data_IF_863634626526
#
_entry.id   IF_863634626526
#
_cell.length_a   1.000
_cell.length_b   1.000
_cell.length_c   1.000
_cell.angle_alpha   90.00
_cell.angle_beta   90.00
_cell.angle_gamma   90.00
#
_symmetry.space_group_name_H-M   'P 1'
#
loop_
_entity.id
_entity.type
_entity.pdbx_description
1 polymer ?
#
# COMPACT_ATOMS: atom_id res chain seq x y z
N UNK A 1 -2.35 47.97 43.46
CA UNK A 1 -3.28 47.32 43.06
C UNK A 1 -3.42 47.70 41.84
N UNK A 2 -3.61 46.43 41.22
CA UNK A 2 -3.77 45.63 39.44
C UNK A 2 -2.67 45.13 39.58
N UNK A 3 -2.59 43.81 38.80
CA UNK A 3 -3.65 43.00 38.96
C UNK A 3 -3.95 42.58 37.71
N UNK A 4 -2.98 42.46 36.38
CA UNK A 4 -3.36 41.86 35.42
C UNK A 4 -2.86 40.45 34.70
N UNK A 5 -4.34 40.39 34.88
CA UNK A 5 -5.03 38.75 34.09
C UNK A 5 -4.40 38.28 33.11
N UNK A 6 -3.89 36.57 33.65
CA UNK A 6 -3.88 35.64 32.64
C UNK A 6 -4.36 35.43 31.79
N UNK A 7 -3.39 35.89 30.26
CA UNK A 7 -4.06 34.86 29.04
C UNK A 7 -3.18 34.14 28.42
N UNK A 8 -3.07 32.81 29.06
CA UNK A 8 -2.81 31.55 28.66
C UNK A 8 -3.62 31.13 27.17
N UNK A 9 -2.63 31.73 26.25
CA UNK A 9 -3.09 31.82 24.18
C UNK A 9 -2.81 30.16 24.23
N UNK A 10 -3.68 29.16 24.31
CA UNK A 10 -4.30 28.04 24.01
C UNK A 10 -4.17 27.62 22.28
N UNK A 11 -3.01 27.68 21.72
CA UNK A 11 -2.68 28.13 20.46
C UNK A 11 -3.22 26.36 19.79
N UNK A 12 -4.83 26.25 19.59
CA UNK A 12 -4.84 25.31 19.06
C UNK A 12 -4.46 25.07 17.80
N UNK A 13 -3.65 24.68 17.60
CA UNK A 13 -2.74 23.70 16.47
C UNK A 13 -3.94 22.85 15.73
N UNK A 14 -4.61 23.40 14.61
CA UNK A 14 -5.19 22.25 13.52
C UNK A 14 -4.37 21.15 13.13
N UNK A 15 -4.50 20.39 13.67
CA UNK A 15 -4.05 18.79 13.16
C UNK A 15 -4.15 18.90 11.68
N UNK A 16 -3.22 18.83 11.04
CA UNK A 16 -2.84 18.94 9.34
C UNK A 16 -3.10 17.51 9.36
N UNK A 17 -4.25 16.74 9.09
CA UNK A 17 -4.51 15.49 8.89
C UNK A 17 -4.41 15.58 7.00
N UNK A 18 -3.38 14.73 6.56
CA UNK A 18 -3.01 14.93 5.12
C UNK A 18 -4.15 14.06 4.66
N UNK A 19 -4.26 15.08 3.11
CA UNK A 19 -5.39 14.41 2.85
C UNK A 19 -4.72 13.22 2.14
N UNK A 20 -5.32 12.29 2.25
CA UNK A 20 -5.22 10.77 1.69
C UNK A 20 -5.84 10.62 0.44
N UNK A 21 -4.87 10.40 -0.90
CA UNK A 21 -5.49 10.04 -2.02
C UNK A 21 -6.86 9.11 -2.15
N UNK A 22 -7.53 8.97 -3.46
CA UNK A 22 -8.80 7.81 -3.46
C UNK A 22 -8.13 7.05 -3.49
N UNK A 23 -7.70 6.20 -2.75
CA UNK A 23 -7.59 4.90 -3.03
C UNK A 23 -8.57 3.79 -3.61
N UNK A 24 -8.45 2.78 -4.49
CA UNK A 24 -9.16 1.91 -4.77
C UNK A 24 -9.08 0.68 -3.68
N UNK A 25 -10.43 -0.13 -2.86
CA UNK A 25 -10.98 -1.00 -2.03
C UNK A 25 -10.31 -1.97 -2.98
N UNK A 26 -8.96 -3.31 -2.00
CA UNK A 26 -8.88 -4.57 -1.95
C UNK A 26 -9.84 -5.50 -1.98
N UNK A 27 -9.89 -6.24 -2.21
CA UNK A 27 -10.70 -7.65 -2.89
C UNK A 27 -10.24 -8.39 -1.60
N UNK A 28 -11.32 -8.98 -0.92
CA UNK A 28 -10.87 -10.02 0.52
C UNK A 28 -11.57 -9.33 1.49
N UNK A 29 -11.79 -10.43 2.15
CA UNK A 29 -12.59 -10.10 3.73
C UNK A 29 -11.67 -9.84 4.61
N UNK A 30 -9.64 -10.12 4.50
CA UNK A 30 -9.05 -10.02 5.60
C UNK A 30 -7.69 -9.64 5.38
N UNK A 31 -7.39 -8.16 5.34
CA UNK A 31 -6.14 -7.66 5.81
C UNK A 31 -4.84 -8.19 6.28
N UNK A 32 -4.13 -8.17 5.68
CA UNK A 32 -2.34 -8.83 6.30
C UNK A 32 -2.13 -8.10 7.63
N UNK A 33 -2.10 -6.74 7.60
CA UNK A 33 -2.32 -6.06 8.75
C UNK A 33 -3.14 -4.83 9.02
N UNK A 34 -3.30 -4.33 9.49
CA UNK A 34 -3.48 -2.37 10.09
C UNK A 34 -3.45 -1.40 9.66
N UNK A 35 -4.05 -0.40 9.19
CA UNK A 35 -3.44 0.62 8.05
C UNK A 35 -2.50 1.17 8.39
N UNK A 36 -2.13 1.85 9.67
CA UNK A 36 -0.82 1.80 10.06
C UNK A 36 -0.06 1.37 10.25
N UNK A 37 0.09 0.53 10.28
CA UNK A 37 1.36 -0.84 10.08
C UNK A 37 1.68 -1.03 8.77
N UNK A 38 1.05 -1.08 7.75
CA UNK A 38 0.95 -1.13 6.44
C UNK A 38 1.82 0.46 5.89
N UNK A 39 1.36 1.26 6.75
CA UNK A 39 1.88 2.73 5.75
C UNK A 39 3.62 2.97 6.81
N UNK A 40 3.83 2.17 7.89
CA UNK A 40 5.26 2.54 8.05
C UNK A 40 5.93 1.10 7.88
N UNK A 41 5.26 -0.42 7.44
CA UNK A 41 5.97 -1.58 7.96
C UNK A 41 6.20 -1.92 5.93
N UNK A 42 5.13 -1.74 5.43
CA UNK A 42 5.28 -2.52 4.07
C UNK A 42 6.30 -2.08 3.19
N UNK A 43 7.41 -1.43 3.38
CA UNK A 43 8.09 -1.48 2.49
C UNK A 43 9.47 -2.60 2.84
N UNK A 44 9.75 -2.45 4.07
CA UNK A 44 10.64 -3.62 4.86
C UNK A 44 10.04 -4.56 4.77
N UNK A 45 8.62 -5.33 4.96
CA UNK A 45 7.93 -6.51 4.92
C UNK A 45 8.27 -6.84 3.33
N UNK A 46 8.11 -5.95 2.57
CA UNK A 46 7.93 -6.70 0.85
C UNK A 46 9.47 -6.75 0.65
N UNK A 47 10.20 -6.09 0.94
CA UNK A 47 12.46 -6.22 0.95
C UNK A 47 12.42 -8.08 1.81
N UNK A 48 11.90 -7.82 3.33
CA UNK A 48 12.50 -8.82 3.62
C UNK A 48 11.50 -10.40 2.85
N UNK A 49 10.31 -10.16 2.48
CA UNK A 49 9.69 -11.25 1.70
C UNK A 49 10.76 -11.45 0.33
N UNK A 50 11.01 -10.58 -0.24
CA UNK A 50 11.80 -10.40 -1.84
C UNK A 50 13.12 -11.42 -1.22
N UNK A 51 13.63 -10.91 -0.32
CA UNK A 51 14.93 -11.66 -0.09
C UNK A 51 14.84 -13.21 0.43
N UNK A 52 13.55 -13.62 0.83
CA UNK A 52 13.52 -14.84 1.63
C UNK A 52 13.30 -15.78 -0.01
N UNK A 53 12.16 -14.99 -1.08
CA UNK A 53 12.03 -15.74 -1.82
C UNK A 53 12.88 -15.84 -2.84
N UNK A 54 14.01 -15.14 -2.94
CA UNK A 54 14.75 -14.67 -4.32
C UNK A 54 16.23 -15.56 -3.81
N UNK A 55 17.12 -15.17 -2.43
CA UNK A 55 17.83 -15.34 -2.29
C UNK A 55 17.59 -16.81 -1.11
N UNK A 56 17.12 -16.63 -0.96
CA UNK A 56 16.85 -18.43 0.06
C UNK A 56 16.06 -19.61 -0.28
N UNK A 57 14.94 -19.25 -1.38
CA UNK A 57 13.77 -20.12 -1.90
C UNK A 57 12.71 -20.30 -0.92
N UNK A 58 12.73 -19.34 0.20
CA UNK A 58 11.62 -19.77 1.02
C UNK A 58 10.09 -18.86 0.18
N UNK A 59 9.35 -19.76 0.57
CA UNK A 59 7.85 -19.14 -0.25
C UNK A 59 6.73 -19.38 0.59
N UNK A 60 5.62 -18.53 0.28
CA UNK A 60 4.28 -18.59 1.19
C UNK A 60 4.38 -18.36 2.15
N UNK A 61 5.26 -16.94 2.13
CA UNK A 61 5.04 -16.31 3.37
C UNK A 61 3.85 -14.92 3.34
N UNK A 62 3.35 -14.72 4.58
CA UNK A 62 2.29 -13.66 4.21
C UNK A 62 2.51 -12.09 3.53
N UNK A 63 3.27 -11.66 3.48
CA UNK A 63 3.26 -10.32 2.90
C UNK A 63 4.01 -10.84 1.33
N UNK A 64 3.29 -11.87 0.70
CA UNK A 64 3.21 -12.52 -0.84
C UNK A 64 3.08 -11.40 -2.06
N UNK A 65 4.45 -11.01 -2.53
CA UNK A 65 3.97 -9.60 -3.82
C UNK A 65 2.85 -10.34 -4.48
N UNK A 66 2.32 -11.54 -4.65
CA UNK A 66 1.70 -12.06 -5.71
C UNK A 66 0.32 -12.03 -5.14
N UNK A 67 0.11 -12.23 -3.54
CA UNK A 67 -1.37 -12.20 -3.19
C UNK A 67 -1.64 -10.53 -2.99
N UNK A 68 -0.86 -10.13 -2.55
CA UNK A 68 -0.99 -8.32 -2.74
C UNK A 68 -1.35 -7.84 -3.93
N UNK A 69 -0.71 -8.51 -4.94
CA UNK A 69 -1.60 -8.17 -6.53
C UNK A 69 -2.51 -8.29 -6.89
N UNK A 70 -2.89 -9.79 -5.82
CA UNK A 70 -4.27 -10.64 -6.47
C UNK A 70 -5.63 -9.86 -6.26
N UNK A 71 -5.49 -9.03 -4.40
CA UNK A 71 -6.32 -8.26 -4.03
C UNK A 71 -6.43 -6.65 -4.38
N UNK A 72 -5.17 -6.15 -4.67
CA UNK A 72 -4.73 -4.95 -5.19
C UNK A 72 -5.29 -4.75 -6.48
N UNK A 73 -5.42 -5.44 -7.24
CA UNK A 73 -5.28 -5.65 -8.95
C UNK A 73 -6.92 -5.27 -9.23
N UNK A 74 -7.58 -4.10 -9.94
CA UNK A 74 -9.41 -3.59 -10.19
C UNK A 74 -9.22 -4.37 -12.14
N UNK A 75 -9.99 -4.47 -11.91
CA UNK A 75 -10.36 -5.07 -13.91
C UNK A 75 -10.89 -3.80 -13.92
N UNK A 76 -10.75 -3.42 -15.48
CA UNK A 76 -11.45 -2.83 -16.51
C UNK A 76 -12.86 -3.08 -17.05
N UNK A 77 -13.38 -2.73 -17.58
CA UNK A 77 -15.18 -3.12 -17.93
C UNK A 77 -15.09 -4.22 -18.94
N UNK A 78 -14.12 -4.92 -19.29
CA UNK A 78 -14.28 -6.31 -20.19
C UNK A 78 -13.92 -7.01 -18.75
N UNK A 79 -13.37 -6.83 -18.08
CA UNK A 79 -13.42 -7.76 -17.04
C UNK A 79 -11.57 -8.51 -16.72
N UNK A 80 -10.74 -7.55 -17.66
CA UNK A 80 -9.47 -7.74 -17.51
C UNK A 80 -8.72 -7.08 -16.22
N UNK A 81 -7.79 -7.60 -15.64
CA UNK A 81 -6.96 -7.08 -14.55
C UNK A 81 -5.96 -6.06 -14.85
N UNK A 82 -6.25 -4.74 -14.81
CA UNK A 82 -5.31 -3.43 -14.51
C UNK A 82 -3.93 -4.10 -13.77
N UNK A 83 -2.98 -3.57 -14.17
CA UNK A 83 -2.13 -3.17 -13.67
C UNK A 83 -1.92 -2.27 -12.49
N UNK A 84 -1.63 -3.16 -11.02
CA UNK A 84 -1.61 -2.41 -10.08
C UNK A 84 -0.47 -1.17 -10.17
N UNK A 85 0.53 -0.75 -11.10
CA UNK A 85 1.07 0.00 -11.37
C UNK A 85 0.84 1.08 -12.56
N UNK A 86 -0.45 1.04 -12.71
CA UNK A 86 -1.08 2.18 -13.61
C UNK A 86 -1.87 2.82 -12.80
N UNK A 87 -1.95 4.44 -13.44
CA UNK A 87 -2.97 5.36 -12.72
C UNK A 87 -4.12 5.46 -12.35
N UNK A 88 -4.15 5.69 -11.20
CA UNK A 88 -5.48 5.64 -10.17
C UNK A 88 -5.65 3.91 -9.26
N UNK A 89 -4.18 3.26 -9.58
CA UNK A 89 -5.03 2.05 -9.24
C UNK A 89 -3.97 2.19 -7.59
N UNK A 90 -4.28 1.38 -6.96
CA UNK A 90 -3.91 1.27 -5.42
C UNK A 90 -2.54 1.51 -5.21
N UNK A 91 -1.42 0.89 -5.78
CA UNK A 91 -0.13 0.67 -5.40
C UNK A 91 0.78 1.84 -6.60
N UNK A 92 0.28 2.49 -7.34
CA UNK A 92 0.40 3.37 -7.51
C UNK A 92 0.35 4.75 -7.12
N UNK A 93 -0.98 5.29 -6.64
CA UNK A 93 -1.50 6.27 -6.29
C UNK A 93 -0.89 6.28 -4.95
N UNK A 94 -0.82 5.32 -3.92
CA UNK A 94 -0.09 5.29 -3.05
C UNK A 94 1.52 5.58 -2.75
N UNK A 95 2.47 5.48 -4.14
CA UNK A 95 3.53 5.40 -4.54
C UNK A 95 3.71 6.55 -4.23
N UNK A 96 2.89 7.53 -5.48
CA UNK A 96 2.68 9.17 -5.82
C UNK A 96 2.58 9.63 -4.86
N UNK A 97 1.59 9.34 -4.21
CA UNK A 97 1.79 10.25 -2.66
C UNK A 97 2.75 10.55 -1.66
N UNK A 98 3.39 9.28 -1.47
CA UNK A 98 4.11 9.35 -0.82
C UNK A 98 5.80 9.33 -1.33
N UNK A 99 5.82 9.88 -2.54
CA UNK A 99 6.71 10.41 -3.24
C UNK A 99 7.94 9.39 -3.32
N UNK A 100 7.54 7.71 -3.46
CA UNK A 100 8.25 6.54 -3.43
C UNK A 100 8.53 6.30 -4.60
N UNK A 101 9.22 5.65 -5.48
CA UNK A 101 9.80 5.16 -6.75
C UNK A 101 10.58 3.79 -6.46
N UNK A 102 9.78 2.58 -6.45
CA UNK A 102 9.88 1.13 -6.32
C UNK A 102 10.95 1.20 -7.50
N UNK A 103 11.69 -0.16 -6.87
CA UNK A 103 12.75 -0.90 -8.02
C UNK A 103 12.14 -1.89 -8.83
N UNK A 104 12.53 -2.41 -9.80
CA UNK A 104 12.21 -2.87 -10.74
C UNK A 104 11.54 -4.24 -10.65
N UNK A 105 12.38 -4.89 -9.51
CA UNK A 105 11.77 -5.92 -9.25
C UNK A 105 10.23 -6.20 -7.98
N UNK A 106 10.53 -4.81 -7.12
CA UNK A 106 9.60 -4.44 -6.48
C UNK A 106 8.18 -4.73 -7.36
N UNK A 107 7.45 -4.31 -8.26
CA UNK A 107 6.70 -4.34 -9.12
C UNK A 107 6.91 -5.43 -10.24
N UNK A 108 7.38 -5.86 -11.00
CA UNK A 108 8.01 -6.94 -11.75
C UNK A 108 6.52 -8.41 -12.09
N UNK A 109 5.58 -8.35 -11.52
CA UNK A 109 4.59 -8.88 -11.74
C UNK A 109 3.55 -8.15 -11.54
N UNK A 110 2.20 -7.06 -12.16
CA UNK A 110 1.94 -5.83 -12.00
C UNK A 110 0.17 -6.35 -11.99
N UNK A 111 0.29 -7.26 -12.53
CA UNK A 111 -0.97 -8.14 -12.78
C UNK A 111 -1.70 -9.57 -12.02
N UNK A 112 -2.16 -10.11 -11.54
CA UNK A 112 -2.92 -11.21 -10.90
C UNK A 112 -2.23 -12.55 -12.43
N UNK A 113 -1.43 -13.12 -11.91
CA UNK A 113 -1.38 -14.26 -12.97
C UNK A 113 -2.25 -15.01 -12.83
N UNK A 114 -2.92 -15.02 -14.37
CA UNK A 114 -4.19 -15.88 -14.76
C UNK A 114 -3.66 -17.79 -14.11
N UNK A 115 -4.07 -18.30 -13.46
CA UNK A 115 -4.12 -19.50 -13.56
C UNK A 115 -4.23 -19.74 -14.84
N UNK A 116 -3.98 -20.30 -15.60
CA UNK A 116 -4.65 -21.08 -17.16
C UNK A 116 -4.68 -22.28 -15.90
N UNK A 117 -5.71 -22.78 -16.20
CA UNK A 117 -6.09 -24.13 -15.56
C UNK A 117 -5.15 -25.27 -16.28
N UNK A 118 -4.27 -25.76 -15.27
CA UNK A 118 -3.38 -27.13 -15.57
C UNK A 118 -4.39 -27.60 -16.20
N UNK A 119 -4.20 -27.92 -17.71
CA UNK A 119 -4.27 -29.12 -18.91
C UNK A 119 -3.10 -30.27 -18.01
#
# INVERSE_FOLDING_TARGET
MGGLLLMLLLVTLPALAADLPSLPKPKGEACIAANDVMRRDHPDMLKHQRDDTMRLGIRGGKASLKDCVACHSTADTAGKPVPINAEGQFCQSCHAYAAVKPDCFECHATTPTVKEASR
#
